data_IF_506842169765
#
_entry.id   IF_506842169765
#
_cell.length_a   1.000
_cell.length_b   1.000
_cell.length_c   1.000
_cell.angle_alpha   90.00
_cell.angle_beta   90.00
_cell.angle_gamma   90.00
#
_symmetry.space_group_name_H-M   'P 1'
#
loop_
_entity.id
_entity.type
_entity.pdbx_description
1 polymer ?
#
# COMPACT_ATOMS: atom_id res chain seq x y z
N UNK A 1 -39.15 -8.75 -44.84
CA UNK A 1 -38.79 -6.97 -44.76
C UNK A 1 -39.10 -6.75 -43.61
N UNK A 2 -38.45 -6.27 -43.16
CA UNK A 2 -37.71 -5.13 -42.23
C UNK A 2 -38.46 -4.45 -40.78
N UNK A 3 -37.80 -4.23 -39.66
CA UNK A 3 -36.46 -3.32 -39.78
C UNK A 3 -36.23 -3.98 -38.31
N UNK A 4 -34.65 -4.23 -37.88
CA UNK A 4 -34.33 -4.10 -36.58
C UNK A 4 -33.39 -3.07 -36.19
N UNK A 5 -33.89 -2.32 -35.13
CA UNK A 5 -33.86 -1.26 -34.70
C UNK A 5 -32.27 -1.20 -34.13
N UNK A 6 -31.30 -0.40 -34.64
CA UNK A 6 -30.01 0.05 -34.60
C UNK A 6 -30.26 0.25 -33.44
N UNK A 7 -29.53 0.17 -31.92
CA UNK A 7 -29.40 0.61 -30.85
C UNK A 7 -27.70 1.25 -30.61
N UNK A 8 -28.10 2.63 -30.86
CA UNK A 8 -26.72 3.50 -31.11
C UNK A 8 -25.38 3.14 -30.24
N UNK A 9 -24.58 2.56 -30.49
CA UNK A 9 -23.40 2.08 -28.95
C UNK A 9 -23.18 3.91 -28.42
N UNK A 10 -23.11 3.70 -27.08
CA UNK A 10 -22.65 4.49 -25.86
C UNK A 10 -22.10 5.97 -26.75
N UNK A 11 -21.55 7.02 -26.70
CA UNK A 11 -20.99 8.00 -27.30
C UNK A 11 -19.38 7.97 -26.36
N UNK A 12 -18.25 7.54 -26.80
CA UNK A 12 -17.16 7.25 -26.29
C UNK A 12 -16.45 8.42 -25.33
N UNK A 13 -16.94 8.26 -24.02
CA UNK A 13 -16.26 9.32 -23.21
C UNK A 13 -14.90 9.10 -23.26
N UNK A 14 -14.31 10.41 -23.26
CA UNK A 14 -12.91 10.82 -23.38
C UNK A 14 -11.56 9.64 -23.23
N UNK A 15 -10.78 9.73 -23.62
CA UNK A 15 -9.47 9.39 -23.46
C UNK A 15 -8.98 9.39 -21.90
N UNK A 16 -9.46 8.82 -20.96
CA UNK A 16 -8.55 8.84 -19.58
C UNK A 16 -8.25 7.27 -20.06
N UNK A 17 -6.77 7.35 -20.07
CA UNK A 17 -6.14 5.83 -19.95
C UNK A 17 -6.83 4.90 -19.35
N UNK A 18 -7.08 4.00 -19.42
CA UNK A 18 -7.81 2.98 -19.40
C UNK A 18 -7.11 1.63 -18.44
N UNK A 19 -7.69 1.21 -17.51
CA UNK A 19 -6.55 0.58 -16.26
C UNK A 19 -6.28 -0.38 -17.02
N UNK A 20 -4.71 -0.43 -16.45
CA UNK A 20 -3.86 -1.45 -17.64
C UNK A 20 -3.99 -2.96 -17.43
N UNK A 21 -4.13 -4.00 -17.77
CA UNK A 21 -4.23 -5.52 -17.05
C UNK A 21 -2.57 -5.94 -16.51
N UNK A 22 -2.30 -5.81 -15.36
CA UNK A 22 -1.45 -6.41 -14.83
C UNK A 22 -1.05 -8.07 -14.47
N UNK A 23 -0.23 -8.73 -15.11
CA UNK A 23 -0.33 -10.32 -15.15
C UNK A 23 -0.24 -10.59 -13.56
N UNK A 24 -0.65 -12.05 -13.54
CA UNK A 24 -0.54 -12.31 -11.61
C UNK A 24 0.74 -13.24 -11.45
N UNK A 25 1.80 -13.34 -12.50
CA UNK A 25 3.11 -14.17 -12.14
C UNK A 25 4.03 -12.90 -11.95
N UNK A 26 4.42 -12.42 -10.59
CA UNK A 26 5.56 -12.19 -10.14
C UNK A 26 6.80 -11.34 -10.84
N UNK A 27 5.96 -10.55 -11.59
CA UNK A 27 7.04 -9.27 -12.22
C UNK A 27 6.00 -9.03 -13.24
N UNK A 28 6.15 -7.29 -12.96
CA UNK A 28 4.62 -6.39 -13.63
C UNK A 28 4.83 -6.25 -15.05
N UNK A 29 5.06 -7.06 -16.16
CA UNK A 29 5.02 -7.04 -17.30
C UNK A 29 3.53 -6.89 -17.80
N UNK A 30 3.52 -5.36 -18.43
CA UNK A 30 2.24 -5.36 -19.16
C UNK A 30 1.75 -5.83 -20.20
N UNK A 31 0.73 -6.92 -19.94
CA UNK A 31 0.34 -7.34 -21.21
C UNK A 31 -0.19 -6.75 -22.64
N UNK A 32 0.54 -6.52 -23.36
CA UNK A 32 1.04 -5.90 -24.87
C UNK A 32 -0.49 -6.36 -25.38
N UNK A 33 -1.09 -7.29 -25.42
CA UNK A 33 -2.09 -7.72 -26.32
C UNK A 33 -3.61 -8.34 -25.19
N UNK A 34 -4.67 -7.51 -25.44
CA UNK A 34 -5.98 -7.92 -24.77
C UNK A 34 -6.31 -9.72 -24.40
N UNK A 35 -4.84 -10.17 -23.54
CA UNK A 35 -5.25 -11.57 -22.88
C UNK A 35 -6.70 -11.93 -22.47
N UNK A 36 -7.18 -13.30 -22.98
CA UNK A 36 -7.91 -13.88 -22.54
C UNK A 36 -8.32 -14.73 -21.30
N UNK A 37 -8.50 -14.72 -20.43
CA UNK A 37 -8.62 -15.50 -18.97
C UNK A 37 -10.14 -16.36 -19.46
N UNK A 38 -9.69 -17.83 -18.95
CA UNK A 38 -11.15 -18.48 -18.87
C UNK A 38 -11.09 -19.40 -17.66
N UNK A 39 -11.64 -18.42 -16.70
CA UNK A 39 -11.68 -18.41 -15.49
C UNK A 39 -12.35 -20.30 -15.02
N UNK A 40 -13.52 -20.21 -15.67
CA UNK A 40 -14.71 -21.57 -15.50
C UNK A 40 -14.81 -22.18 -16.48
N UNK A 41 -15.09 -23.41 -16.53
CA UNK A 41 -15.87 -24.05 -17.87
C UNK A 41 -16.85 -25.31 -17.06
N UNK A 42 -17.76 -25.03 -17.95
CA UNK A 42 -18.47 -26.27 -18.06
C UNK A 42 -18.70 -27.02 -19.34
N UNK A 43 -19.18 -28.41 -19.01
CA UNK A 43 -19.27 -29.53 -20.09
C UNK A 43 -20.42 -30.44 -19.65
N UNK A 44 -21.30 -30.91 -20.71
CA UNK A 44 -21.97 -31.71 -21.13
C UNK A 44 -21.07 -32.82 -21.68
N UNK A 45 -21.12 -34.28 -20.94
CA UNK A 45 -20.31 -35.24 -21.14
C UNK A 45 -21.23 -36.27 -21.60
N UNK A 46 -22.50 -36.25 -21.78
CA UNK A 46 -23.39 -37.42 -21.78
C UNK A 46 -23.54 -38.41 -21.33
N UNK A 47 -23.20 -39.54 -22.03
CA UNK A 47 -23.53 -40.59 -21.30
C UNK A 47 -21.82 -41.28 -21.26
N UNK A 48 -21.29 -40.86 -21.82
CA UNK A 48 -19.57 -41.48 -22.78
C UNK A 48 -18.69 -41.78 -21.08
N UNK A 49 -19.00 -41.19 -20.25
CA UNK A 49 -17.96 -41.49 -19.49
C UNK A 49 -19.09 -42.27 -18.44
N UNK A 50 -20.23 -42.32 -18.12
CA UNK A 50 -21.23 -43.32 -17.63
C UNK A 50 -20.78 -44.83 -18.24
N UNK A 51 -20.38 -45.28 -19.46
CA UNK A 51 -20.35 -46.39 -20.26
C UNK A 51 -19.32 -46.53 -19.64
N UNK A 52 -17.89 -45.43 -19.85
CA UNK A 52 -16.52 -46.25 -19.52
C UNK A 52 -16.24 -46.75 -17.81
N UNK A 53 -17.21 -45.90 -17.25
CA UNK A 53 -17.16 -46.51 -15.82
C UNK A 53 -18.52 -47.44 -14.98
N UNK A 54 -18.65 -47.93 -16.10
CA UNK A 54 -20.02 -48.67 -15.63
C UNK A 54 -21.60 -48.07 -14.75
N UNK A 55 -21.43 -46.70 -14.42
CA UNK A 55 -22.04 -46.14 -14.07
C UNK A 55 -23.79 -46.03 -14.43
N UNK A 56 -24.36 -47.09 -13.34
CA UNK A 56 -25.74 -47.49 -14.44
C UNK A 56 -26.69 -47.26 -12.91
N UNK A 57 -28.08 -46.65 -13.60
CA UNK A 57 -28.78 -47.07 -12.15
C UNK A 57 -29.74 -47.73 -12.66
N UNK A 58 -31.22 -48.30 -11.89
CA UNK A 58 -32.29 -48.68 -12.28
C UNK A 58 -34.08 -47.73 -11.73
N UNK A 59 -34.37 -47.83 -13.75
CA UNK A 59 -35.45 -47.08 -14.22
C UNK A 59 -36.14 -47.96 -13.19
N UNK A 60 -38.02 -47.06 -13.12
CA UNK A 60 -39.08 -47.39 -12.47
C UNK A 60 -39.14 -48.84 -13.25
N UNK A 61 -39.46 -48.82 -14.26
CA UNK A 61 -39.54 -50.39 -15.21
C UNK A 61 -39.09 -51.16 -15.15
N UNK A 62 -37.54 -50.90 -14.00
CA UNK A 62 -36.63 -52.10 -14.16
C UNK A 62 -35.62 -52.33 -14.72
N UNK A 63 -35.65 -51.70 -16.25
CA UNK A 63 -34.48 -51.52 -17.18
C UNK A 63 -33.34 -51.06 -16.22
N UNK A 64 -31.61 -51.70 -16.87
CA UNK A 64 -30.64 -50.76 -16.32
C UNK A 64 -30.24 -49.85 -17.20
N UNK A 65 -30.41 -48.61 -16.96
CA UNK A 65 -29.61 -47.50 -17.80
C UNK A 65 -28.31 -46.07 -17.30
N UNK A 66 -27.95 -45.88 -18.21
CA UNK A 66 -26.58 -45.18 -18.10
C UNK A 66 -26.84 -43.62 -17.51
N UNK A 67 -26.15 -43.16 -16.71
CA UNK A 67 -26.29 -41.79 -16.36
C UNK A 67 -25.91 -41.27 -16.99
N UNK A 68 -26.54 -40.13 -17.58
CA UNK A 68 -25.91 -38.45 -17.69
C UNK A 68 -25.73 -37.85 -16.95
N UNK A 69 -24.32 -37.12 -17.50
CA UNK A 69 -23.40 -36.88 -16.63
C UNK A 69 -22.78 -35.03 -17.17
N UNK A 70 -22.70 -34.31 -16.40
CA UNK A 70 -22.15 -33.04 -16.46
C UNK A 70 -21.09 -32.99 -15.72
N UNK A 71 -20.16 -31.75 -15.56
CA UNK A 71 -18.81 -31.22 -14.94
C UNK A 71 -18.67 -29.69 -15.63
N UNK A 72 -18.38 -29.29 -14.38
CA UNK A 72 -18.27 -28.33 -14.16
C UNK A 72 -16.69 -27.75 -13.36
N UNK A 73 -15.99 -26.47 -13.58
CA UNK A 73 -15.28 -26.21 -12.40
C UNK A 73 -14.79 -24.80 -12.74
N UNK A 74 -13.95 -24.59 -11.87
CA UNK A 74 -13.52 -23.26 -11.72
C UNK A 74 -12.23 -23.21 -10.32
N UNK A 75 -11.30 -22.33 -10.97
CA UNK A 75 -9.65 -22.03 -10.36
C UNK A 75 -9.66 -20.97 -9.74
N UNK A 76 -8.82 -20.44 -8.87
CA UNK A 76 -8.49 -19.52 -8.56
C UNK A 76 -7.77 -18.09 -9.29
N UNK A 77 -7.93 -18.55 -10.69
CA UNK A 77 -7.92 -18.12 -11.89
C UNK A 77 -8.99 -16.84 -11.98
N UNK A 78 -10.21 -17.14 -11.35
CA UNK A 78 -11.27 -16.30 -11.15
C UNK A 78 -10.69 -15.07 -10.02
N UNK A 79 -9.84 -15.12 -9.39
CA UNK A 79 -9.25 -14.32 -8.41
C UNK A 79 -8.08 -13.20 -9.01
N UNK A 80 -7.65 -13.70 -9.94
CA UNK A 80 -6.79 -12.93 -11.05
C UNK A 80 -7.77 -12.41 -12.11
N UNK A 81 -8.61 -13.01 -12.37
CA UNK A 81 -9.97 -12.30 -12.92
C UNK A 81 -10.11 -11.05 -12.78
N UNK A 82 -10.38 -11.02 -11.51
CA UNK A 82 -11.13 -10.01 -10.50
C UNK A 82 -10.00 -8.53 -10.15
N UNK A 83 -8.72 -9.38 -10.05
CA UNK A 83 -7.87 -8.59 -9.95
C UNK A 83 -7.71 -7.19 -11.12
N UNK A 84 -7.37 -8.05 -12.51
CA UNK A 84 -7.56 -7.29 -13.86
C UNK A 84 -8.67 -6.53 -14.30
N UNK A 85 -10.17 -7.04 -13.52
CA UNK A 85 -11.23 -6.76 -14.31
C UNK A 85 -11.03 -5.08 -13.34
N UNK A 86 -10.72 -5.28 -11.99
CA UNK A 86 -11.30 -3.80 -10.99
C UNK A 86 -10.17 -3.54 -11.18
N UNK A 87 -8.94 -3.71 -11.09
CA UNK A 87 -7.64 -2.85 -10.61
C UNK A 87 -7.37 -1.78 -10.74
N UNK A 88 -6.55 -0.83 -10.54
CA UNK A 88 -6.30 1.03 -10.76
C UNK A 88 -4.61 1.04 -10.58
N UNK A 89 -4.58 2.61 -10.98
CA UNK A 89 -3.57 2.82 -10.89
C UNK A 89 -2.88 2.79 -9.15
N UNK A 90 -3.78 2.91 -8.45
CA UNK A 90 -3.42 3.04 -6.81
C UNK A 90 -3.03 1.74 -6.38
N UNK A 91 -3.55 0.42 -7.23
CA UNK A 91 -3.55 -1.00 -7.14
C UNK A 91 -4.74 -1.84 -6.73
N UNK A 92 -5.03 -2.25 -5.81
CA UNK A 92 -6.27 -3.42 -5.76
C UNK A 92 -7.58 -3.02 -5.56
N UNK A 93 -8.59 -3.04 -5.96
CA UNK A 93 -9.80 -2.17 -5.76
C UNK A 93 -10.67 -3.49 -6.07
N UNK A 94 -10.83 -4.13 -4.37
CA UNK A 94 -11.96 -5.05 -4.54
C UNK A 94 -13.39 -5.15 -4.30
N UNK A 95 -14.56 -5.43 -5.17
CA UNK A 95 -15.95 -5.43 -4.59
C UNK A 95 -16.33 -5.50 -3.23
N UNK A 96 -17.14 -5.10 -2.65
CA UNK A 96 -17.59 -4.61 -1.14
C UNK A 96 -17.48 -6.02 -0.73
N UNK A 97 -17.84 -7.07 -1.64
CA UNK A 97 -18.44 -8.60 -1.32
C UNK A 97 -17.77 -9.08 -0.59
N UNK A 98 -16.28 -8.91 -1.62
CA UNK A 98 -15.17 -9.62 -1.10
C UNK A 98 -14.02 -8.91 -0.28
N UNK A 99 -14.28 -7.77 -0.17
CA UNK A 99 -13.28 -7.45 0.41
C UNK A 99 -12.69 -7.45 1.80
N UNK A 100 -11.73 -8.16 2.24
CA UNK A 100 -11.70 -8.46 3.64
C UNK A 100 -11.82 -7.85 4.66
N UNK A 101 -11.70 -6.57 4.47
CA UNK A 101 -12.21 -5.08 5.10
C UNK A 101 -13.09 -4.48 4.22
N UNK A 102 -13.80 -4.27 4.82
CA UNK A 102 -14.84 -3.04 3.87
C UNK A 102 -14.89 -1.76 4.25
N UNK A 103 -14.51 -1.55 5.51
CA UNK A 103 -14.38 -0.06 6.04
C UNK A 103 -12.93 -0.21 6.73
N UNK A 104 -12.35 0.78 6.56
CA UNK A 104 -11.45 1.49 7.41
C UNK A 104 -11.52 2.59 8.30
N UNK A 105 -11.71 2.63 9.33
CA UNK A 105 -11.72 3.87 10.24
C UNK A 105 -10.15 4.20 10.90
N UNK A 106 -10.08 5.32 9.90
CA UNK A 106 -8.75 6.28 10.62
C UNK A 106 -8.49 7.11 11.81
N UNK A 107 -7.99 7.18 12.94
CA UNK A 107 -8.02 8.13 14.21
C UNK A 107 -6.79 9.33 12.83
N UNK A 108 -7.01 10.68 12.96
CA UNK A 108 -6.21 11.42 12.20
C UNK A 108 -5.35 12.24 13.57
N UNK A 109 -6.08 12.33 14.87
CA UNK A 109 -5.48 12.77 15.52
C UNK A 109 -5.40 11.65 17.02
N UNK A 110 -4.70 11.41 17.85
CA UNK A 110 -4.50 10.56 18.88
C UNK A 110 -5.17 11.40 20.10
N UNK A 111 -6.07 12.35 20.39
CA UNK A 111 -6.73 12.52 21.45
C UNK A 111 -8.24 11.97 21.74
N UNK A 112 -8.44 11.95 22.71
CA UNK A 112 -9.04 10.57 23.74
C UNK A 112 -10.20 10.48 23.19
N UNK A 113 -10.89 11.96 22.81
CA UNK A 113 -12.30 12.00 22.38
C UNK A 113 -12.53 11.51 20.83
N UNK A 114 -11.67 11.67 20.40
CA UNK A 114 -11.43 11.38 19.13
C UNK A 114 -11.05 10.11 18.94
N UNK A 115 -10.56 9.27 19.67
CA UNK A 115 -10.13 7.50 19.75
C UNK A 115 -11.88 7.00 20.09
N UNK A 116 -11.92 7.29 21.30
CA UNK A 116 -13.51 7.00 22.01
C UNK A 116 -14.73 7.42 20.96
N UNK A 117 -14.81 7.80 20.00
CA UNK A 117 -15.59 8.05 18.88
C UNK A 117 -15.60 7.50 17.43
N UNK A 118 -13.93 7.27 16.82
CA UNK A 118 -13.83 6.18 16.05
C UNK A 118 -14.12 5.00 16.55
N UNK A 119 -13.62 4.35 17.78
CA UNK A 119 -13.83 2.79 18.59
C UNK A 119 -16.01 2.86 18.24
N UNK A 120 -16.77 3.98 19.28
CA UNK A 120 -17.99 3.74 18.37
C UNK A 120 -18.45 4.00 17.26
N UNK A 121 -18.14 4.38 16.51
CA UNK A 121 -18.35 4.38 14.92
C UNK A 121 -17.77 2.85 14.59
N UNK A 122 -16.62 2.80 14.91
CA UNK A 122 -16.21 1.16 14.60
C UNK A 122 -17.47 0.38 14.90
N UNK A 123 -17.99 0.23 15.85
CA UNK A 123 -19.14 -0.98 16.66
C UNK A 123 -20.51 -0.35 16.19
N UNK A 124 -20.97 0.59 15.72
CA UNK A 124 -22.13 1.03 14.90
C UNK A 124 -21.85 0.22 13.41
N UNK A 125 -21.06 0.46 12.65
CA UNK A 125 -20.79 0.03 11.78
C UNK A 125 -20.65 -1.29 11.45
N UNK A 126 -20.00 -2.08 12.51
CA UNK A 126 -19.78 -3.54 13.01
C UNK A 126 -21.98 -3.99 12.92
N UNK A 127 -21.90 -3.50 13.69
CA UNK A 127 -23.40 -3.99 14.04
C UNK A 127 -24.62 -3.73 12.79
N UNK A 128 -24.33 -2.95 12.18
CA UNK A 128 -24.90 -2.85 10.69
C UNK A 128 -24.46 -4.20 9.95
N UNK A 129 -23.03 -4.90 10.35
CA UNK A 129 -23.13 -6.02 9.49
C UNK A 129 -21.85 -5.66 8.45
N UNK A 130 -20.84 -4.56 8.60
CA UNK A 130 -20.25 -4.89 8.06
C UNK A 130 -18.64 -4.85 8.39
N UNK A 131 -17.85 -5.46 7.40
CA UNK A 131 -16.34 -5.78 8.16
C UNK A 131 -15.55 -4.56 8.10
N UNK A 132 -15.48 -4.12 9.55
CA UNK A 132 -14.44 -2.81 10.00
C UNK A 132 -13.23 -2.85 10.43
N UNK A 133 -12.09 -2.63 10.42
CA UNK A 133 -11.14 -2.18 10.90
C UNK A 133 -10.72 -0.61 11.31
N UNK A 134 -10.44 -0.47 12.60
CA UNK A 134 -9.59 0.61 12.64
C UNK A 134 -8.40 0.61 13.01
N UNK A 135 -7.51 1.78 12.27
CA UNK A 135 -5.97 2.07 11.76
C UNK A 135 -5.88 2.75 12.59
N UNK A 136 -4.29 2.17 13.36
CA UNK A 136 -3.89 3.39 14.55
C UNK A 136 -2.38 3.73 14.05
N UNK A 137 -2.36 3.50 12.24
CA UNK A 137 -1.41 4.42 11.55
C UNK A 137 -0.70 5.79 11.95
N UNK A 138 -1.35 6.24 12.70
CA UNK A 138 -0.97 7.57 13.53
C UNK A 138 0.32 7.19 14.70
N UNK A 139 -0.66 6.32 15.74
CA UNK A 139 0.51 5.68 16.77
C UNK A 139 1.49 5.07 16.47
N UNK A 140 1.49 4.20 15.47
CA UNK A 140 2.33 3.63 15.04
C UNK A 140 3.69 3.91 14.16
N UNK A 141 3.23 5.19 13.60
CA UNK A 141 4.16 6.46 12.86
C UNK A 141 4.52 6.87 13.59
N UNK A 142 4.15 7.54 15.21
CA UNK A 142 5.24 8.08 16.13
C UNK A 142 5.81 7.23 16.79
N UNK A 143 4.95 6.04 17.29
CA UNK A 143 5.95 5.01 18.16
C UNK A 143 7.19 4.89 17.38
N UNK A 144 7.32 4.57 15.55
CA UNK A 144 8.30 4.52 15.13
C UNK A 144 9.05 4.91 15.06
N UNK A 145 8.44 6.67 15.06
CA UNK A 145 9.66 7.78 14.64
C UNK A 145 10.22 8.15 15.56
N UNK A 146 9.79 7.47 17.25
CA UNK A 146 9.98 7.77 18.24
C UNK A 146 11.62 7.09 18.45
N UNK A 147 11.09 5.74 18.59
CA UNK A 147 11.80 4.31 18.64
C UNK A 147 13.37 4.39 17.64
N UNK A 148 13.15 5.45 16.31
CA UNK A 148 13.55 6.07 15.97
C UNK A 148 14.74 7.32 15.51
N UNK A 149 14.35 7.94 16.90
CA UNK A 149 14.60 9.50 17.19
C UNK A 149 15.14 8.97 18.97
N UNK A 150 17.06 9.48 19.04
CA UNK A 150 17.84 9.26 19.76
C UNK A 150 18.12 11.17 20.46
N UNK A 151 18.41 11.01 21.65
CA UNK A 151 18.80 12.30 22.14
C UNK A 151 19.86 12.04 22.65
N UNK A 152 20.59 12.94 22.09
CA UNK A 152 22.36 12.91 22.10
C UNK A 152 22.92 14.08 22.99
N UNK A 153 23.89 14.06 22.96
CA UNK A 153 25.28 15.62 23.36
C UNK A 153 26.13 15.76 23.03
N UNK A 154 26.41 14.93 21.37
CA UNK A 154 27.87 14.99 20.96
C UNK A 154 27.39 14.91 19.89
N UNK A 155 28.34 15.57 18.54
CA UNK A 155 28.28 14.78 17.10
C UNK A 155 28.39 13.93 16.76
N UNK A 156 29.11 13.50 17.56
CA UNK A 156 30.19 11.80 17.44
C UNK A 156 28.59 11.03 17.31
N UNK A 157 28.12 10.92 18.35
CA UNK A 157 26.93 10.09 18.85
C UNK A 157 25.81 10.53 18.16
N UNK A 158 25.60 11.57 17.33
CA UNK A 158 24.44 11.92 16.26
C UNK A 158 24.97 11.58 15.43
N UNK A 159 26.03 10.94 14.44
CA UNK A 159 26.51 10.36 13.64
C UNK A 159 26.27 8.67 14.19
N UNK A 160 26.42 8.63 15.24
CA UNK A 160 25.94 6.79 14.90
C UNK A 160 24.65 7.04 15.18
N UNK A 161 23.79 7.54 15.33
CA UNK A 161 22.62 7.04 15.60
C UNK A 161 22.10 7.46 13.91
N UNK A 162 22.27 8.22 13.38
CA UNK A 162 22.10 8.46 11.39
C UNK A 162 22.92 7.29 10.66
N UNK A 163 23.50 6.11 11.50
CA UNK A 163 24.57 5.38 10.59
C UNK A 163 23.70 4.08 10.57
N UNK A 164 22.67 3.82 11.33
CA UNK A 164 21.45 2.79 11.50
C UNK A 164 20.58 3.37 10.80
N UNK A 165 20.45 4.71 10.07
CA UNK A 165 19.16 5.35 9.61
C UNK A 165 18.33 6.07 10.75
N UNK A 166 18.85 6.33 11.98
CA UNK A 166 17.68 6.93 12.43
C UNK A 166 18.15 8.40 12.24
N UNK A 167 17.56 9.40 13.59
CA UNK A 167 17.51 10.41 13.91
C UNK A 167 18.07 10.95 15.23
N UNK A 168 18.58 11.66 14.84
CA UNK A 168 19.60 12.30 16.48
C UNK A 168 18.85 13.80 16.86
N UNK A 169 18.43 13.88 18.33
CA UNK A 169 17.86 15.01 19.04
C UNK A 169 18.91 15.65 19.73
N UNK A 170 19.71 16.62 19.37
CA UNK A 170 20.72 17.42 19.97
C UNK A 170 20.58 18.88 20.48
N UNK A 171 20.87 18.99 21.58
CA UNK A 171 20.89 20.41 22.16
C UNK A 171 21.76 21.68 21.33
N UNK A 172 21.08 22.30 21.00
CA UNK A 172 21.57 23.49 19.61
C UNK A 172 22.78 24.10 20.47
N UNK A 173 22.72 24.50 21.64
CA UNK A 173 23.92 25.72 22.25
C UNK A 173 24.74 24.41 22.35
N UNK A 174 25.14 23.39 23.52
CA UNK A 174 25.91 22.70 24.01
C UNK A 174 26.81 21.97 22.92
N UNK A 175 26.08 21.81 21.65
CA UNK A 175 26.62 20.80 21.00
C UNK A 175 27.01 21.55 19.75
N UNK A 176 26.60 22.99 19.12
CA UNK A 176 27.23 22.93 18.10
C UNK A 176 27.09 24.93 18.39
N UNK A 177 27.10 25.53 19.38
CA UNK A 177 27.46 26.65 19.75
C UNK A 177 26.75 28.02 19.25
N UNK A 178 27.30 29.42 19.40
CA UNK A 178 26.30 30.22 18.01
C UNK A 178 26.95 30.35 16.86
N UNK A 179 27.78 29.73 16.50
CA UNK A 179 28.74 29.46 15.05
C UNK A 179 28.00 28.22 14.44
N UNK A 180 27.22 27.95 15.28
CA UNK A 180 26.58 26.42 14.80
C UNK A 180 25.89 26.14 13.45
N UNK A 181 25.75 27.00 12.14
CA UNK A 181 26.03 26.82 10.89
C UNK A 181 26.80 26.21 9.75
N UNK A 182 28.10 26.40 10.76
CA UNK A 182 29.28 25.33 10.27
C UNK A 182 30.06 24.30 10.66
N UNK A 183 29.20 23.38 11.20
CA UNK A 183 29.68 21.72 11.80
C UNK A 183 28.75 21.05 10.65
N UNK A 184 28.73 21.12 9.37
CA UNK A 184 27.42 20.10 8.48
C UNK A 184 28.87 19.47 7.32
N UNK A 185 29.94 20.31 7.02
CA UNK A 185 30.67 20.78 6.40
C UNK A 185 31.82 19.17 6.35
N UNK A 186 32.26 18.57 7.72
CA UNK A 186 33.01 17.63 7.58
C UNK A 186 32.41 16.05 8.41
N UNK A 187 31.01 16.25 8.75
CA UNK A 187 30.03 15.07 9.20
C UNK A 187 29.16 14.70 8.27
N UNK A 188 29.22 13.10 8.52
CA UNK A 188 27.90 12.52 7.07
C UNK A 188 26.27 13.18 7.79
N UNK A 189 26.21 14.21 8.70
CA UNK A 189 24.75 14.29 9.22
C UNK A 189 24.50 15.78 8.97
N UNK A 190 23.74 16.19 8.96
CA UNK A 190 23.30 17.75 8.33
C UNK A 190 21.77 17.98 9.89
N UNK A 191 22.21 19.04 10.54
CA UNK A 191 20.68 19.55 10.95
C UNK A 191 19.25 19.74 9.78
N UNK A 192 18.52 19.41 10.19
CA UNK A 192 17.12 19.31 9.23
C UNK A 192 16.04 20.14 10.04
N UNK A 193 15.56 20.61 10.86
CA UNK A 193 15.10 21.34 11.50
C UNK A 193 15.66 21.74 13.00
N UNK A 194 15.25 23.36 13.77
CA UNK A 194 14.93 23.22 15.17
C UNK A 194 13.54 23.04 15.30
N UNK A 195 13.61 22.33 16.77
CA UNK A 195 12.32 22.33 17.45
C UNK A 195 12.70 22.89 18.89
N UNK A 196 11.98 23.15 19.67
CA UNK A 196 11.85 23.23 21.22
C UNK A 196 11.68 22.09 21.98
N UNK A 197 12.45 21.96 23.00
CA UNK A 197 12.21 20.37 23.75
C UNK A 197 10.68 20.26 24.19
N UNK A 198 10.05 20.87 23.99
CA UNK A 198 8.21 20.64 23.95
C UNK A 198 7.68 19.67 22.55
N UNK A 199 9.00 20.18 21.75
CA UNK A 199 8.54 19.58 20.47
C UNK A 199 7.80 20.95 19.42
N UNK A 200 7.51 22.06 20.14
CA UNK A 200 6.92 23.03 19.12
C UNK A 200 8.02 23.98 18.74
N UNK A 201 7.49 24.66 17.74
CA UNK A 201 8.43 25.02 16.78
C UNK A 201 9.12 26.74 17.89
N UNK A 202 10.37 26.60 17.71
CA UNK A 202 11.00 27.93 18.27
C UNK A 202 10.53 29.42 17.76
N UNK A 203 10.43 30.05 18.91
CA UNK A 203 10.02 32.08 18.13
C UNK A 203 11.40 32.21 17.75
N UNK A 204 12.51 31.78 17.73
CA UNK A 204 14.11 32.20 17.37
C UNK A 204 14.91 30.96 17.17
N UNK A 205 16.23 31.46 16.65
CA UNK A 205 17.26 29.81 16.37
C UNK A 205 17.77 30.27 17.33
N UNK A 206 17.86 31.12 18.37
CA UNK A 206 18.74 31.23 19.24
C UNK A 206 17.95 31.26 20.62
N UNK A 207 17.15 30.84 20.59
CA UNK A 207 15.80 30.37 22.38
C UNK A 207 16.68 29.51 22.94
N UNK A 208 17.09 29.58 24.38
CA UNK A 208 17.38 28.47 25.63
C UNK A 208 16.51 27.57 25.10
N UNK A 209 16.91 26.17 25.14
CA UNK A 209 15.95 24.73 25.22
C UNK A 209 15.44 24.82 23.92
N UNK A 210 16.50 25.14 22.94
CA UNK A 210 16.58 24.57 21.45
C UNK A 210 17.35 23.46 20.84
N UNK A 211 16.83 22.61 20.11
CA UNK A 211 16.80 21.21 19.76
C UNK A 211 17.09 21.23 18.39
N UNK A 212 18.38 20.69 18.32
CA UNK A 212 18.24 20.13 16.69
C UNK A 212 18.15 18.51 16.50
N UNK A 213 16.98 18.21 15.06
CA UNK A 213 17.27 17.65 14.54
C UNK A 213 17.96 17.13 13.47
N UNK A 214 19.08 15.93 13.62
CA UNK A 214 20.14 15.62 13.13
C UNK A 214 19.74 14.58 12.46
N UNK A 215 19.90 14.29 10.96
CA UNK A 215 19.51 12.94 10.25
C UNK A 215 20.67 13.05 9.30
N UNK A 216 21.22 11.83 8.40
CA UNK A 216 22.14 11.58 7.18
C UNK A 216 21.98 12.51 6.30
N UNK A 217 23.29 13.17 6.00
CA UNK A 217 23.27 14.10 4.97
C UNK A 217 22.90 13.16 3.67
N UNK A 218 22.30 13.50 2.77
CA UNK A 218 21.96 13.05 1.25
C UNK A 218 23.32 13.32 0.41
N UNK A 219 24.33 13.98 0.67
CA UNK A 219 25.55 13.80 -0.21
C UNK A 219 26.65 12.97 0.32
N UNK A 220 26.65 12.72 1.68
CA UNK A 220 27.89 11.81 2.14
C UNK A 220 27.61 10.18 1.89
N UNK A 221 26.32 9.88 1.34
CA UNK A 221 26.20 8.56 1.09
C UNK A 221 26.40 7.73 -0.65
N UNK A 222 27.64 8.89 -0.78
CA UNK A 222 28.67 8.22 -2.02
C UNK A 222 29.79 8.26 -1.72
N UNK A 223 30.31 7.45 -0.86
CA UNK A 223 31.82 7.43 -1.15
C UNK A 223 32.46 6.14 -1.91
N UNK A 224 31.78 5.75 -3.09
CA UNK A 224 31.97 4.74 -3.90
C UNK A 224 32.64 5.07 -5.03
N UNK A 225 32.54 6.59 -5.04
CA UNK A 225 32.96 7.09 -6.53
C UNK A 225 34.33 8.12 -6.18
N UNK A 226 34.88 8.38 -6.66
CA UNK A 226 35.93 9.58 -6.49
C UNK A 226 35.69 10.89 -6.93
N UNK A 227 35.51 11.76 -5.61
CA UNK A 227 35.97 13.66 -5.81
C UNK A 227 36.20 14.02 -7.21
N UNK A 228 35.64 13.50 -8.05
CA UNK A 228 35.92 14.29 -10.17
C UNK A 228 34.37 14.51 -10.71
N UNK A 229 33.62 15.06 -10.77
CA UNK A 229 33.04 15.41 -11.38
C UNK A 229 31.48 16.02 -10.46
N UNK A 230 31.66 17.39 -11.23
CA UNK A 230 31.13 19.09 -10.96
C UNK A 230 29.60 18.20 -9.89
N UNK A 231 29.85 19.87 -9.05
CA UNK A 231 28.84 20.29 -8.13
C UNK A 231 27.11 20.12 -8.95
N UNK A 232 26.42 19.75 -8.86
CA UNK A 232 25.02 19.32 -9.43
C UNK A 232 24.07 20.41 -9.06
N UNK A 233 24.28 21.95 -9.53
CA UNK A 233 23.78 23.05 -9.09
C UNK A 233 21.73 23.07 -8.75
N UNK A 234 21.48 23.07 -7.60
CA UNK A 234 19.72 23.31 -7.53
C UNK A 234 18.95 23.73 -8.64
N UNK A 235 18.56 23.21 -9.04
CA UNK A 235 17.30 24.31 -9.86
C UNK A 235 16.38 24.57 -9.16
N UNK A 236 15.99 25.69 -8.51
CA UNK A 236 14.80 25.89 -8.47
C UNK A 236 13.96 25.79 -9.50
#
# INVERSE_FOLDING_TARGET
>A
MAGADRLTPPRRAGRGRGAVPVSPNGGGKQLEEPAVVRPTSSHELGQNFSRAFGTRFLTREGTREHAWQTSWGSTTRMVGAMVTAHGDDHGLRLPPRLAPVQVVVLAVKGEDAVLTRVRTLAEELGTAGLRVRIDDLLNQTRERRVQHTENVRTIGEAVEAAATGGWARLPWWSALGPQGGTAPAEHPVTVRCLVAEDGSVPRREDEPGTVALVARAYWHARTDTPLGAGMPTCPY
#
